data_IF_055968042909
#
_entry.id   IF_055968042909
#
_cell.length_a   1.000
_cell.length_b   1.000
_cell.length_c   1.000
_cell.angle_alpha   90.00
_cell.angle_beta   90.00
_cell.angle_gamma   90.00
#
_symmetry.space_group_name_H-M   'P 1'
#
loop_
_entity.id
_entity.type
_entity.pdbx_description
1 polymer ?
#
# COMPACT_ATOMS: atom_id res chain seq x y z
N UNK A 1 25.89 -11.62 -3.26
CA UNK A 1 25.16 -10.64 -3.93
C UNK A 1 24.48 -10.00 -2.93
N UNK A 2 24.43 -8.46 -2.24
CA UNK A 2 23.86 -7.89 -0.88
C UNK A 2 22.36 -8.06 -1.51
N UNK A 3 21.96 -8.63 -0.41
CA UNK A 3 20.53 -8.59 -0.18
C UNK A 3 20.14 -7.26 -0.11
N UNK A 4 19.86 -6.06 -0.52
CA UNK A 4 18.72 -4.94 -0.75
C UNK A 4 18.08 -5.46 0.62
N UNK A 5 17.64 -5.03 1.87
CA UNK A 5 16.88 -5.20 3.01
C UNK A 5 16.33 -4.02 2.85
N UNK A 6 15.18 -3.85 1.85
CA UNK A 6 14.16 -2.84 1.78
C UNK A 6 13.85 -2.60 3.42
N UNK A 7 14.48 -1.18 4.32
CA UNK A 7 14.60 -0.80 5.31
C UNK A 7 12.90 -0.24 5.24
N UNK A 8 11.94 -1.32 5.60
CA UNK A 8 10.37 -0.67 5.77
C UNK A 8 10.56 -0.40 7.31
N UNK A 9 10.23 0.47 7.93
CA UNK A 9 10.33 0.87 9.37
C UNK A 9 9.19 0.48 9.76
N UNK A 10 8.80 0.33 11.18
CA UNK A 10 7.18 0.44 11.68
C UNK A 10 6.80 1.53 11.47
N UNK A 11 7.14 3.17 11.17
CA UNK A 11 6.80 4.37 11.12
C UNK A 11 6.55 4.03 9.35
N UNK A 12 6.64 3.62 9.02
CA UNK A 12 5.64 3.03 7.47
C UNK A 12 4.76 2.52 7.30
N UNK A 13 4.48 1.99 8.60
CA UNK A 13 3.01 1.02 8.28
C UNK A 13 1.91 2.00 9.09
N UNK A 14 0.62 1.99 8.41
CA UNK A 14 -0.41 2.84 8.87
C UNK A 14 -1.82 2.26 8.62
N UNK A 15 -2.96 2.45 9.34
CA UNK A 15 -3.99 1.51 9.05
C UNK A 15 -4.46 2.14 7.65
N UNK A 16 -5.07 0.89 6.83
CA UNK A 16 -5.21 1.13 5.73
C UNK A 16 -6.32 1.86 5.27
N UNK A 17 -7.00 2.71 6.35
CA UNK A 17 -8.53 3.64 6.79
C UNK A 17 -7.79 5.23 5.98
N UNK A 18 -6.99 5.44 6.76
CA UNK A 18 -6.12 6.54 6.58
C UNK A 18 -5.51 6.86 5.32
N UNK A 19 -5.20 5.96 4.74
CA UNK A 19 -4.38 6.34 3.52
C UNK A 19 -5.61 7.64 2.12
N UNK A 20 -6.64 7.40 2.10
CA UNK A 20 -7.02 8.30 1.03
C UNK A 20 -7.60 9.72 1.76
N UNK A 21 -7.25 9.67 3.13
CA UNK A 21 -7.15 10.97 3.93
C UNK A 21 -5.86 12.01 3.82
N UNK A 22 -4.55 10.93 3.74
CA UNK A 22 -3.09 11.24 3.60
C UNK A 22 -2.96 11.71 2.31
N UNK A 23 -3.31 11.11 1.47
CA UNK A 23 -2.91 10.83 -0.15
C UNK A 23 -4.18 10.89 -0.59
N UNK A 24 -5.19 11.79 -1.09
CA UNK A 24 -6.21 12.28 -1.28
C UNK A 24 -6.21 12.66 -2.90
N UNK A 25 -4.99 13.05 -3.65
CA UNK A 25 -4.32 13.25 -4.66
C UNK A 25 -4.05 11.86 -5.29
N UNK A 26 -3.98 10.77 -4.79
CA UNK A 26 -3.67 9.40 -5.31
C UNK A 26 -5.06 8.85 -5.11
N UNK A 27 -5.52 8.77 -4.58
CA UNK A 27 -7.37 8.43 -3.90
C UNK A 27 -7.99 8.95 -2.93
N UNK A 28 -9.33 9.24 -4.01
CA UNK A 28 -10.68 9.20 -3.38
C UNK A 28 -11.47 8.04 -2.56
N UNK A 29 -12.11 8.44 -1.31
CA UNK A 29 -12.29 7.02 -0.69
C UNK A 29 -13.18 6.13 -1.38
N UNK A 30 -13.85 6.19 -2.32
CA UNK A 30 -14.37 5.29 -2.92
C UNK A 30 -12.95 4.41 -4.10
N UNK A 31 -12.51 5.10 -4.23
CA UNK A 31 -11.03 4.65 -5.61
C UNK A 31 -10.17 3.68 -4.62
N UNK A 32 -10.26 4.18 -3.18
CA UNK A 32 -9.54 3.49 -2.26
C UNK A 32 -9.86 2.29 -1.93
N UNK A 33 -11.13 2.42 -1.76
CA UNK A 33 -11.91 1.09 -1.23
C UNK A 33 -12.11 0.15 -2.01
N UNK A 34 -12.31 0.34 -3.74
CA UNK A 34 -12.15 -0.24 -4.53
C UNK A 34 -10.76 -1.25 -4.73
N UNK A 35 -9.87 -0.13 -4.52
CA UNK A 35 -8.31 -0.73 -4.61
C UNK A 35 -8.29 -1.52 -3.76
N UNK A 36 -8.00 -1.50 -2.42
CA UNK A 36 -8.20 -2.25 -1.42
C UNK A 36 -8.44 -3.91 -1.75
N UNK A 37 -10.09 -3.96 -1.96
CA UNK A 37 -11.21 -4.54 -2.63
C UNK A 37 -10.33 -5.87 -3.52
N UNK A 38 -9.66 -5.05 -4.60
CA UNK A 38 -8.62 -5.83 -5.64
C UNK A 38 -7.43 -5.55 -5.69
N UNK A 39 -6.70 -5.84 -4.69
CA UNK A 39 -5.46 -5.16 -4.08
C UNK A 39 -4.76 -6.63 -4.57
N UNK A 40 -5.49 -7.78 -4.47
CA UNK A 40 -4.97 -8.75 -5.29
C UNK A 40 -4.74 -8.81 -6.70
N UNK A 41 -5.14 -7.93 -7.29
CA UNK A 41 -5.60 -8.32 -9.03
C UNK A 41 -4.59 -7.06 -9.54
N UNK A 42 -4.74 -5.30 -8.90
CA UNK A 42 -4.25 -4.56 -8.94
C UNK A 42 -2.77 -4.21 -8.67
N UNK A 43 -1.65 -6.11 -8.30
CA UNK A 43 -0.85 -5.55 -7.95
C UNK A 43 -0.39 -5.05 -6.46
N UNK A 44 -1.15 -4.53 -5.86
CA UNK A 44 -0.84 -3.70 -4.86
C UNK A 44 -0.77 -4.68 -2.88
N UNK A 45 -1.03 -6.11 -3.48
CA UNK A 45 -1.18 -6.82 -2.44
C UNK A 45 -0.12 -6.61 -1.47
N UNK A 46 1.04 -6.58 -1.74
CA UNK A 46 2.82 -6.37 -1.50
C UNK A 46 2.59 -5.71 -0.37
N UNK A 47 1.79 -4.06 -0.36
CA UNK A 47 1.47 -3.21 0.88
C UNK A 47 0.75 -3.36 1.78
N UNK A 48 0.12 -4.43 1.68
CA UNK A 48 -1.03 -4.64 2.41
C UNK A 48 -0.39 -5.43 3.62
N UNK A 49 -0.57 -5.44 4.59
CA UNK A 49 -0.45 -6.59 6.49
C UNK A 49 -1.61 -6.61 7.29
N UNK A 50 -1.86 -7.65 7.28
CA UNK A 50 -3.11 -7.81 8.40
C UNK A 50 -1.96 -8.38 9.61
N UNK A 51 -2.43 -7.58 10.71
CA UNK A 51 -2.00 -8.02 11.79
C UNK A 51 -3.40 -8.27 12.82
N UNK A 52 -3.35 -9.51 13.30
CA UNK A 52 -4.70 -9.79 14.09
C UNK A 52 -5.94 -9.48 13.26
N UNK A 53 -6.60 -8.31 13.71
CA UNK A 53 -7.83 -8.24 12.91
C UNK A 53 -7.95 -7.45 12.12
N UNK A 54 -7.02 -6.46 12.30
CA UNK A 54 -6.92 -4.82 11.01
C UNK A 54 -5.95 -5.25 10.08
N UNK A 55 -5.81 -4.10 9.07
CA UNK A 55 -5.19 -4.15 7.63
C UNK A 55 -4.31 -3.35 7.99
N UNK A 56 -3.37 -3.39 7.68
CA UNK A 56 -2.65 -2.04 7.56
C UNK A 56 -1.63 -1.91 6.68
N UNK A 57 -1.46 -0.77 5.72
CA UNK A 57 -0.74 -0.66 4.54
C UNK A 57 1.03 -0.19 5.01
N UNK A 58 1.78 -1.17 4.16
CA UNK A 58 3.19 0.11 4.32
C UNK A 58 3.21 0.97 3.21
N UNK A 59 3.15 2.28 3.41
CA UNK A 59 3.48 3.38 2.23
C UNK A 59 4.46 3.47 1.46
N UNK A 60 5.55 3.23 1.81
CA UNK A 60 7.00 2.92 0.98
C UNK A 60 6.40 1.68 -0.15
N UNK A 61 5.76 0.11 0.45
CA UNK A 61 5.69 -0.21 -0.53
C UNK A 61 4.59 0.02 -1.57
N UNK A 62 3.67 0.46 -0.81
CA UNK A 62 2.10 1.15 -1.87
C UNK A 62 2.93 1.63 -3.18
N UNK A 63 4.04 2.94 -3.19
CA UNK A 63 4.18 3.87 -3.52
C UNK A 63 5.18 2.89 -4.46
N UNK A 64 5.90 1.93 -4.32
CA UNK A 64 6.67 1.02 -5.39
C UNK A 64 5.59 0.54 -5.90
N UNK A 65 4.85 0.02 -5.59
CA UNK A 65 3.68 -0.84 -6.36
C UNK A 65 2.82 0.10 -7.65
N UNK A 66 2.50 1.19 -7.31
CA UNK A 66 1.85 2.17 -7.67
C UNK A 66 3.41 2.85 -9.01
N UNK A 67 3.99 2.73 -8.84
CA UNK A 67 5.76 3.27 -9.79
C UNK A 67 5.72 2.27 -11.05
N UNK A 68 5.66 0.64 -10.19
CA UNK A 68 5.45 -0.34 -11.25
C UNK A 68 4.66 -0.87 -12.23
N UNK A 69 3.42 0.16 -11.58
CA UNK A 69 2.00 -0.02 -12.60
C UNK A 69 2.23 0.80 -13.97
N UNK A 70 3.09 1.90 -13.85
CA UNK A 70 3.46 3.49 -14.83
C UNK A 70 4.31 2.52 -15.81
N UNK A 71 4.87 1.49 -15.73
CA UNK A 71 6.07 0.89 -16.80
C UNK A 71 5.56 -0.33 -17.27
N UNK A 72 4.26 -0.17 -17.29
CA UNK A 72 3.22 -1.69 -17.81
C UNK A 72 1.91 -1.08 -18.86
#
# INVERSE_FOLDING_TARGET
MQANQSTTSLDDIQPYQVIPDIYPHLYSKKGWSWAVKQRKHNGLAKAFRKVGKQLFVNTRVLAECIDSQKDT
#
